data_IF_631238327141
#
_entry.id   IF_631238327141
#
_cell.length_a   1.000
_cell.length_b   1.000
_cell.length_c   1.000
_cell.angle_alpha   90.00
_cell.angle_beta   90.00
_cell.angle_gamma   90.00
#
_symmetry.space_group_name_H-M   'P 1'
#
loop_
_entity.id
_entity.type
_entity.pdbx_description
1 polymer ?
#
# COMPACT_ATOMS: atom_id res chain seq x y z
N UNK A 1 -32.42 33.33 0.69
CA UNK A 1 -31.63 32.89 -1.19
C UNK A 1 -30.97 31.53 -0.48
N UNK A 2 -31.68 30.50 -0.51
CA UNK A 2 -30.72 29.10 -0.52
C UNK A 2 -29.70 28.72 -0.85
N UNK A 3 -28.43 29.24 -0.62
CA UNK A 3 -26.95 29.68 -0.94
C UNK A 3 -27.04 27.24 -1.03
N UNK A 4 -26.74 26.95 -2.98
CA UNK A 4 -26.75 25.89 -3.19
C UNK A 4 -25.00 25.35 -2.46
N UNK A 5 -24.74 24.55 -2.31
CA UNK A 5 -23.23 23.88 -2.35
C UNK A 5 -22.47 23.36 -3.01
N UNK A 6 -21.65 24.34 -3.08
CA UNK A 6 -20.37 23.88 -4.37
C UNK A 6 -20.10 21.86 -4.03
N UNK A 7 -19.45 21.73 -5.43
CA UNK A 7 -18.73 20.55 -5.19
C UNK A 7 -17.94 19.71 -3.82
N UNK A 8 -17.28 21.00 -3.47
CA UNK A 8 -16.35 20.54 -2.38
C UNK A 8 -16.98 20.79 -1.18
N UNK A 9 -17.80 21.15 -1.00
CA UNK A 9 -18.48 21.69 0.31
C UNK A 9 -19.34 20.64 0.83
N UNK A 10 -20.10 19.75 -0.59
CA UNK A 10 -20.71 18.97 -0.56
C UNK A 10 -19.97 17.72 -0.42
N UNK A 11 -19.06 17.34 -0.61
CA UNK A 11 -17.87 16.24 -0.60
C UNK A 11 -17.30 16.08 0.75
N UNK A 12 -17.29 17.46 1.34
CA UNK A 12 -16.13 17.92 2.87
C UNK A 12 -17.57 17.45 3.48
N UNK A 13 -18.55 17.82 3.62
CA UNK A 13 -20.02 17.74 4.56
C UNK A 13 -20.16 16.08 4.53
N UNK A 14 -20.07 15.41 3.46
CA UNK A 14 -20.68 14.20 3.26
C UNK A 14 -22.66 14.03 2.58
N UNK A 15 -22.45 14.92 1.91
CA UNK A 15 -23.83 15.14 1.33
C UNK A 15 -23.71 14.51 0.15
N UNK A 16 -24.28 13.79 -0.15
CA UNK A 16 -24.33 13.00 -0.85
C UNK A 16 -25.70 13.63 -2.23
N UNK A 17 -26.42 13.92 -1.99
CA UNK A 17 -27.74 15.01 -2.66
C UNK A 17 -26.97 16.09 -3.29
N UNK A 18 -26.61 16.90 -2.87
CA UNK A 18 -25.63 18.12 -3.10
C UNK A 18 -24.87 17.52 -3.84
N UNK A 19 -23.72 16.37 -3.41
CA UNK A 19 -22.71 16.20 -4.59
C UNK A 19 -23.52 15.65 -5.94
N UNK A 20 -24.66 14.76 -5.95
CA UNK A 20 -24.95 14.56 -7.05
C UNK A 20 -25.46 15.39 -7.69
N UNK A 21 -26.22 16.57 -7.52
CA UNK A 21 -26.83 18.13 -7.88
C UNK A 21 -25.61 19.01 -8.39
N UNK A 22 -24.25 18.65 -7.65
CA UNK A 22 -23.55 19.81 -8.64
C UNK A 22 -22.66 19.26 -9.00
N UNK A 23 -22.59 18.05 -9.24
CA UNK A 23 -21.92 16.69 -10.57
C UNK A 23 -23.18 17.40 -11.71
N UNK A 24 -23.84 17.27 -11.25
CA UNK A 24 -25.07 17.47 -12.56
C UNK A 24 -24.90 19.29 -13.23
N UNK A 25 -24.98 19.94 -12.34
CA UNK A 25 -24.25 21.13 -13.09
C UNK A 25 -22.81 21.60 -13.97
N UNK A 26 -22.48 19.98 -13.33
CA UNK A 26 -21.17 20.40 -14.87
C UNK A 26 -19.90 21.22 -13.87
N UNK A 27 -20.02 20.93 -12.51
CA UNK A 27 -18.99 21.95 -11.41
C UNK A 27 -17.69 21.01 -11.94
N UNK A 28 -16.57 22.28 -12.20
CA UNK A 28 -14.93 21.61 -12.19
C UNK A 28 -14.90 20.84 -10.93
N UNK A 29 -14.66 19.11 -11.00
CA UNK A 29 -14.12 18.16 -10.16
C UNK A 29 -12.35 18.63 -9.87
N UNK A 30 -11.85 19.53 -10.17
CA UNK A 30 -10.54 20.23 -10.19
C UNK A 30 -10.55 21.56 -8.93
N UNK A 31 -11.60 22.31 -9.05
CA UNK A 31 -11.89 23.10 -8.07
C UNK A 31 -11.58 22.48 -6.70
N UNK A 32 -10.69 24.10 -5.89
CA UNK A 32 -10.17 23.47 -4.31
C UNK A 32 -11.19 24.34 -3.80
N UNK A 33 -11.09 24.45 -2.18
CA UNK A 33 -11.09 25.13 -1.48
C UNK A 33 -9.97 25.94 -0.69
N UNK A 34 -10.36 26.60 0.23
CA UNK A 34 -9.82 27.82 0.46
C UNK A 34 -8.38 26.85 1.11
N UNK A 35 -8.64 25.48 2.11
CA UNK A 35 -7.35 24.67 2.69
C UNK A 35 -6.74 24.10 0.94
N UNK A 36 -7.07 23.79 -0.21
CA UNK A 36 -6.44 23.57 -1.60
C UNK A 36 -6.44 22.26 -1.64
N UNK A 37 -7.91 21.73 -1.13
CA UNK A 37 -8.55 20.69 -0.71
C UNK A 37 -9.41 20.30 -2.36
N UNK A 38 -9.43 19.89 -2.89
CA UNK A 38 -10.19 19.54 -4.33
C UNK A 38 -11.25 18.55 -3.63
N UNK A 39 -12.32 18.49 -4.16
CA UNK A 39 -13.64 17.69 -4.28
C UNK A 39 -12.91 15.56 -3.54
N UNK A 40 -12.27 15.07 -4.81
CA UNK A 40 -11.85 13.67 -4.91
C UNK A 40 -10.95 13.73 -3.63
N UNK A 41 -10.07 15.08 -3.36
CA UNK A 41 -9.07 14.68 -1.26
C UNK A 41 -9.97 14.48 -0.73
N UNK A 42 -10.63 14.79 -0.67
CA UNK A 42 -11.72 15.35 0.59
C UNK A 42 -12.00 13.73 0.62
N UNK A 43 -12.75 13.27 -0.33
CA UNK A 43 -13.60 11.91 -0.56
C UNK A 43 -12.76 10.56 -0.24
N UNK A 44 -11.29 10.55 -0.66
CA UNK A 44 -10.04 10.07 -0.01
C UNK A 44 -9.97 10.20 0.87
N UNK A 45 -9.58 11.34 1.74
CA UNK A 45 -9.44 11.05 3.50
C UNK A 45 -10.72 10.70 4.18
N UNK A 46 -12.03 11.08 3.55
CA UNK A 46 -13.37 10.85 4.57
C UNK A 46 -13.35 9.15 4.38
N UNK A 47 -12.74 8.45 3.12
CA UNK A 47 -12.74 7.27 2.99
C UNK A 47 -14.27 7.15 2.22
N UNK A 48 -14.88 8.14 1.57
CA UNK A 48 -16.33 7.88 1.52
C UNK A 48 -16.39 7.34 -0.41
N UNK A 49 -15.90 6.12 -0.35
CA UNK A 49 -16.07 5.12 -1.77
C UNK A 49 -16.93 5.53 -2.72
N UNK A 50 -18.29 5.62 -2.54
CA UNK A 50 -19.34 6.35 -3.44
C UNK A 50 -19.17 7.79 -3.88
N UNK A 51 -18.34 8.76 -2.89
CA UNK A 51 -17.78 9.93 -3.61
C UNK A 51 -17.15 9.94 -4.62
N UNK A 52 -15.82 9.13 -3.89
CA UNK A 52 -14.36 8.72 -4.73
C UNK A 52 -14.93 8.41 -6.20
N UNK A 53 -15.92 7.46 -6.42
CA UNK A 53 -16.11 6.41 -7.65
C UNK A 53 -17.39 8.17 -8.36
N UNK A 54 -18.25 8.18 -8.05
CA UNK A 54 -18.32 9.28 -8.48
C UNK A 54 -17.76 10.76 -8.95
N UNK A 55 -16.94 11.42 -8.35
CA UNK A 55 -16.04 12.13 -8.72
C UNK A 55 -15.18 11.66 -9.94
N UNK A 56 -14.67 10.40 -9.63
CA UNK A 56 -13.78 9.98 -11.01
C UNK A 56 -14.95 9.48 -12.48
N UNK A 57 -16.11 8.95 -12.29
CA UNK A 57 -17.01 9.08 -13.14
C UNK A 57 -17.35 10.45 -13.79
N UNK A 58 -17.05 11.20 -12.81
CA UNK A 58 -17.40 12.93 -13.39
C UNK A 58 -16.42 13.07 -13.80
N UNK A 59 -14.86 12.71 -13.99
CA UNK A 59 -13.30 13.18 -14.51
C UNK A 59 -12.57 13.99 -13.61
N UNK A 60 -12.81 13.42 -12.13
CA UNK A 60 -11.92 14.17 -11.56
C UNK A 60 -10.57 13.39 -11.92
N UNK A 61 -9.49 14.16 -12.04
CA UNK A 61 -7.79 13.83 -12.13
C UNK A 61 -7.90 12.57 -11.04
N UNK A 62 -7.20 11.38 -10.59
CA UNK A 62 -7.07 10.99 -9.59
C UNK A 62 -5.21 10.72 -9.38
N UNK A 63 -4.81 11.33 -10.26
CA UNK A 63 -3.41 11.89 -9.64
C UNK A 63 -3.29 13.61 -9.25
N UNK A 64 -4.16 14.10 -9.25
CA UNK A 64 -4.10 15.36 -9.20
C UNK A 64 -3.67 15.80 -7.37
N UNK A 65 -2.72 16.26 -7.89
CA UNK A 65 -1.26 16.69 -6.01
C UNK A 65 -2.40 17.81 -5.79
N UNK A 66 -3.37 17.36 -4.37
CA UNK A 66 -3.63 18.60 -3.22
C UNK A 66 -2.49 18.78 -2.47
N UNK A 67 -3.41 19.00 -0.95
CA UNK A 67 -2.34 19.53 0.16
C UNK A 67 -1.30 18.84 0.29
N UNK A 68 0.19 19.74 0.38
CA UNK A 68 1.87 18.85 0.96
C UNK A 68 1.74 18.31 -0.24
N UNK A 69 1.51 18.41 -1.88
CA UNK A 69 1.84 17.76 -2.48
C UNK A 69 1.43 15.93 -2.73
N UNK A 70 0.26 16.12 -1.98
CA UNK A 70 -0.13 14.30 -2.11
C UNK A 70 -1.00 14.29 -2.80
N UNK A 71 -1.33 13.27 -3.57
CA UNK A 71 -2.41 12.25 -4.35
C UNK A 71 -3.19 11.86 -3.42
N UNK A 72 -4.46 12.28 -4.09
CA UNK A 72 -6.37 10.99 -3.58
C UNK A 72 -5.25 9.56 -2.76
N UNK A 73 -4.88 8.97 -3.52
CA UNK A 73 -4.38 7.83 -3.41
C UNK A 73 -3.47 7.66 -1.55
N UNK A 74 -2.31 8.95 -1.34
CA UNK A 74 -1.65 8.79 -0.39
C UNK A 74 -2.21 9.87 0.57
N UNK A 75 -2.89 10.49 0.51
CA UNK A 75 -4.21 11.25 1.63
C UNK A 75 -5.02 9.92 1.75
N UNK A 76 -5.76 9.00 1.20
CA UNK A 76 -6.47 7.99 1.78
C UNK A 76 -5.52 7.07 2.70
N UNK A 77 -4.44 7.02 2.06
CA UNK A 77 -3.67 5.52 2.84
C UNK A 77 -3.31 6.47 3.84
N UNK A 78 -2.76 7.62 4.33
CA UNK A 78 -2.27 8.77 5.36
C UNK A 78 -3.61 8.63 6.26
N UNK A 79 -5.19 8.95 5.63
CA UNK A 79 -6.31 8.76 6.67
C UNK A 79 -6.41 7.35 7.30
N UNK A 80 -5.65 6.07 6.75
CA UNK A 80 -5.82 4.53 6.99
C UNK A 80 -7.19 4.36 6.54
N UNK A 81 -8.00 5.00 5.04
CA UNK A 81 -9.05 4.97 4.57
C UNK A 81 -8.65 3.98 3.29
N UNK A 82 -8.68 2.39 3.88
CA UNK A 82 -8.31 1.60 3.34
C UNK A 82 -9.15 0.94 1.78
N UNK A 83 -10.77 1.24 1.54
CA UNK A 83 -11.68 0.26 0.70
C UNK A 83 -11.08 2.05 -0.43
N UNK A 84 -10.89 3.06 0.15
CA UNK A 84 -10.87 4.46 -1.00
C UNK A 84 -9.16 4.11 -1.56
N UNK A 85 -8.50 3.90 -0.91
CA UNK A 85 -6.90 3.56 -1.09
C UNK A 85 -6.74 2.73 -2.23
N UNK A 86 -7.67 1.31 -2.27
CA UNK A 86 -7.91 0.51 -3.23
C UNK A 86 -8.16 0.65 -4.42
N UNK A 87 -9.52 1.49 -4.32
CA UNK A 87 -10.06 1.96 -6.01
C UNK A 87 -9.53 3.02 -6.23
N UNK A 88 -8.62 4.01 -5.39
CA UNK A 88 -7.97 4.61 -6.21
C UNK A 88 -6.79 4.03 -6.89
N UNK A 89 -5.97 2.74 -6.02
CA UNK A 89 -4.89 1.77 -6.40
C UNK A 89 -5.09 1.94 -7.78
N UNK A 90 -6.17 1.24 -8.31
CA UNK A 90 -6.99 0.23 -9.40
C UNK A 90 -7.06 1.05 -10.29
N UNK A 91 -7.54 2.68 -10.65
CA UNK A 91 -7.47 3.15 -10.93
C UNK A 91 -6.10 4.12 -11.54
N UNK A 92 -5.06 4.43 -11.01
CA UNK A 92 -3.67 5.00 -11.15
C UNK A 92 -2.49 4.09 -10.77
N UNK A 93 -3.04 3.02 -10.05
CA UNK A 93 -1.33 2.08 -9.94
C UNK A 93 -0.24 2.68 -9.21
N UNK A 94 -1.13 3.62 -8.31
CA UNK A 94 0.17 4.19 -7.28
C UNK A 94 0.21 3.64 -6.15
N UNK A 95 1.38 3.17 -5.80
CA UNK A 95 1.90 2.16 -4.62
C UNK A 95 1.62 0.52 -5.58
N UNK A 96 1.78 0.62 -6.90
CA UNK A 96 1.61 -0.39 -7.56
C UNK A 96 2.88 -1.05 -7.74
N UNK A 97 3.76 -0.44 -7.61
CA UNK A 97 5.65 0.21 -7.84
C UNK A 97 6.04 -0.57 -6.34
N UNK A 98 5.12 -0.31 -5.73
CA UNK A 98 5.71 -1.34 -4.08
C UNK A 98 7.05 -1.16 -3.81
N UNK A 99 8.02 -0.69 -4.58
CA UNK A 99 9.06 -0.42 -3.69
C UNK A 99 9.69 0.15 -2.33
N UNK A 100 9.22 -0.55 -1.28
CA UNK A 100 9.79 -0.34 0.04
C UNK A 100 10.79 -1.65 -0.01
N UNK A 101 12.29 -1.40 0.31
CA UNK A 101 12.37 -2.65 0.86
C UNK A 101 12.30 -3.47 2.07
N UNK A 102 11.01 -4.24 2.13
CA UNK A 102 10.76 -5.43 2.38
C UNK A 102 11.53 -6.43 2.59
N UNK A 103 12.20 -6.50 3.51
CA UNK A 103 12.98 -7.43 3.83
C UNK A 103 12.27 -8.46 5.54
N UNK A 104 12.06 -9.77 5.80
CA UNK A 104 12.21 -10.29 6.73
C UNK A 104 13.12 -11.24 7.63
N UNK A 105 13.30 -11.15 8.89
CA UNK A 105 14.63 -11.75 9.14
C UNK A 105 14.35 -12.92 9.48
N UNK A 106 15.32 -14.29 9.39
CA UNK A 106 15.33 -15.75 9.46
C UNK A 106 16.36 -15.95 9.76
N UNK A 107 16.44 -16.86 10.63
CA UNK A 107 17.10 -18.09 11.01
C UNK A 107 18.59 -18.82 9.88
N UNK A 108 19.31 -18.91 9.52
CA UNK A 108 19.70 -20.14 9.02
C UNK A 108 19.29 -21.15 8.87
N UNK A 109 18.95 -21.62 10.36
CA UNK A 109 18.44 -22.94 10.51
C UNK A 109 17.08 -23.28 9.51
N UNK A 110 16.43 -22.32 9.55
CA UNK A 110 14.91 -22.13 8.79
C UNK A 110 15.27 -22.17 7.24
N UNK A 111 16.12 -22.03 6.65
CA UNK A 111 16.93 -21.91 5.49
C UNK A 111 17.58 -23.28 5.05
N UNK A 112 17.94 -24.22 5.77
CA UNK A 112 18.73 -25.56 5.80
C UNK A 112 17.50 -26.29 5.04
N UNK A 113 16.34 -26.46 5.79
CA UNK A 113 15.61 -27.73 5.32
C UNK A 113 15.09 -26.75 3.75
N UNK A 114 15.15 -26.05 2.87
CA UNK A 114 15.78 -25.44 1.29
C UNK A 114 17.03 -26.69 0.97
N UNK A 115 16.49 -27.72 -0.01
CA UNK A 115 18.12 -28.58 0.14
C UNK A 115 18.99 -28.11 -1.02
N UNK A 116 18.82 -26.81 -1.60
CA UNK A 116 19.75 -26.22 -2.44
C UNK A 116 20.64 -25.00 -1.63
N UNK A 117 20.12 -25.17 -0.14
CA UNK A 117 20.88 -24.35 0.64
C UNK A 117 22.32 -24.51 0.77
N UNK A 118 22.76 -25.81 1.08
CA UNK A 118 23.48 -26.02 1.68
C UNK A 118 25.00 -25.52 0.48
N UNK A 119 24.89 -25.13 -0.45
CA UNK A 119 25.91 -24.52 -1.33
C UNK A 119 26.41 -23.02 -0.83
N UNK A 120 25.73 -22.70 0.15
CA UNK A 120 25.95 -21.24 0.96
C UNK A 120 26.57 -21.42 2.14
N UNK A 121 26.41 -22.31 2.78
CA UNK A 121 27.21 -22.57 4.06
C UNK A 121 28.70 -22.75 4.09
N UNK A 122 29.22 -22.27 3.30
CA UNK A 122 30.69 -22.21 3.11
C UNK A 122 31.37 -20.69 4.22
N UNK A 123 30.11 -19.77 3.99
CA UNK A 123 30.82 -18.49 4.72
C UNK A 123 30.63 -18.12 6.23
N UNK A 124 30.93 -19.33 7.11
CA UNK A 124 31.06 -18.74 8.86
C UNK A 124 29.56 -18.76 9.38
N UNK A 125 28.55 -19.31 8.70
CA UNK A 125 26.80 -19.09 9.16
C UNK A 125 26.58 -20.28 10.08
N UNK A 126 26.45 -19.89 10.92
CA UNK A 126 25.83 -20.63 12.14
C UNK A 126 24.48 -21.21 11.78
N UNK A 127 23.74 -22.24 12.59
CA UNK A 127 22.49 -22.21 12.59
C UNK A 127 21.63 -21.05 12.92
N UNK A 128 22.19 -20.58 14.07
CA UNK A 128 22.08 -19.40 14.64
C UNK A 128 21.98 -17.41 14.16
N UNK A 129 22.60 -17.62 12.80
CA UNK A 129 22.56 -16.75 12.25
C UNK A 129 21.80 -16.16 11.69
N UNK A 130 21.44 -14.31 11.64
CA UNK A 130 20.17 -13.97 11.31
C UNK A 130 20.59 -13.55 9.88
N UNK A 131 19.58 -13.98 9.14
CA UNK A 131 19.60 -13.44 7.78
C UNK A 131 18.15 -13.13 7.20
N UNK A 132 18.48 -12.18 6.10
CA UNK A 132 16.96 -11.63 5.24
C UNK A 132 16.80 -11.69 4.66
N UNK A 133 15.66 -12.43 4.13
CA UNK A 133 14.91 -12.39 2.87
C UNK A 133 14.38 -11.13 2.61
N UNK A 134 14.53 -10.87 0.98
CA UNK A 134 13.72 -9.54 0.63
C UNK A 134 12.54 -9.95 -0.07
N UNK A 135 12.06 -9.18 -0.97
CA UNK A 135 11.07 -8.77 -1.92
C UNK A 135 11.38 -9.87 -2.67
N UNK A 136 12.33 -9.61 -3.62
CA UNK A 136 12.80 -10.26 -4.80
C UNK A 136 13.32 -11.76 -4.51
N UNK A 137 13.06 -12.73 -3.13
CA UNK A 137 13.99 -13.62 -2.87
C UNK A 137 15.15 -13.73 -2.51
N UNK A 138 16.03 -12.57 -2.78
CA UNK A 138 17.40 -12.42 -2.20
C UNK A 138 17.47 -12.87 -1.33
N UNK A 139 18.43 -13.19 -0.50
CA UNK A 139 18.77 -13.49 0.80
C UNK A 139 20.10 -12.80 1.03
N UNK A 140 20.40 -11.87 1.93
CA UNK A 140 21.23 -11.04 2.60
C UNK A 140 22.06 -11.01 4.22
N UNK A 141 22.77 -11.12 4.81
CA UNK A 141 23.41 -10.50 5.86
C UNK A 141 23.18 -8.94 6.38
N UNK A 142 22.64 -8.10 5.59
CA UNK A 142 21.98 -6.96 5.74
C UNK A 142 20.76 -6.63 5.69
N UNK A 143 19.93 -5.76 6.32
CA UNK A 143 18.53 -5.29 6.34
C UNK A 143 18.36 -4.55 4.82
N UNK A 144 19.43 -4.29 4.43
CA UNK A 144 19.49 -3.52 3.22
C UNK A 144 19.38 -4.26 1.78
N UNK A 145 18.94 -3.64 0.82
CA UNK A 145 19.00 -4.71 -0.56
C UNK A 145 20.04 -4.47 -0.88
N UNK A 146 21.02 -5.63 -1.63
CA UNK A 146 21.80 -5.64 -2.40
C UNK A 146 23.46 -5.52 -1.51
N UNK A 147 23.32 -6.10 -0.47
CA UNK A 147 24.32 -5.56 0.56
C UNK A 147 24.50 -7.07 0.62
N UNK A 148 25.73 -7.61 0.88
CA UNK A 148 26.36 -8.97 1.25
C UNK A 148 25.24 -10.18 0.94
N UNK A 149 25.12 -10.37 0.10
CA UNK A 149 24.49 -11.03 -1.02
C UNK A 149 24.75 -12.49 -0.49
N UNK A 150 24.15 -13.54 0.02
CA UNK A 150 24.51 -14.99 0.35
C UNK A 150 23.42 -15.47 -0.60
N UNK A 151 22.67 -14.99 -1.36
CA UNK A 151 21.50 -15.89 -1.69
C UNK A 151 21.23 -14.77 -2.84
N UNK A 152 21.04 -15.64 -3.98
CA UNK A 152 20.27 -14.54 -5.32
C UNK A 152 19.77 -15.26 -6.57
N UNK A 153 20.00 -17.10 -6.51
CA UNK A 153 19.31 -17.69 -7.65
C UNK A 153 17.89 -17.63 -7.46
N UNK A 154 17.39 -17.00 -8.25
CA UNK A 154 16.15 -17.76 -8.22
C UNK A 154 15.27 -18.69 -8.93
N UNK A 155 14.47 -19.92 -8.06
CA UNK A 155 13.71 -20.64 -8.81
C UNK A 155 11.97 -20.57 -8.36
N UNK A 156 11.54 -21.44 -9.18
CA UNK A 156 9.76 -22.06 -8.82
C UNK A 156 9.83 -22.94 -7.01
N UNK A 157 10.48 -23.77 -6.97
CA UNK A 157 10.81 -23.88 -5.77
C UNK A 157 11.45 -23.22 -4.51
N UNK A 158 12.61 -22.24 -5.40
CA UNK A 158 12.74 -21.33 -3.65
C UNK A 158 11.62 -20.95 -3.71
N UNK A 159 10.57 -20.13 -4.61
CA UNK A 159 9.54 -19.46 -4.21
C UNK A 159 8.50 -20.06 -3.69
N UNK A 160 8.36 -20.98 -3.90
CA UNK A 160 7.66 -22.08 -3.23
C UNK A 160 7.94 -22.21 -2.01
N UNK A 161 9.11 -22.81 -1.74
CA UNK A 161 9.46 -22.77 0.02
C UNK A 161 9.51 -21.79 0.45
N UNK A 162 9.68 -20.55 0.00
CA UNK A 162 9.56 -19.27 0.42
C UNK A 162 8.53 -18.83 1.31
N UNK A 163 7.66 -18.98 0.61
CA UNK A 163 5.62 -19.09 0.60
C UNK A 163 5.74 -20.17 1.71
N UNK A 164 5.80 -21.19 1.50
CA UNK A 164 4.95 -22.29 2.22
C UNK A 164 5.50 -22.16 3.24
N UNK A 165 6.63 -22.86 3.34
CA UNK A 165 8.03 -23.51 4.58
C UNK A 165 8.42 -21.87 5.48
N UNK A 166 8.64 -20.61 5.07
CA UNK A 166 8.71 -19.66 5.62
C UNK A 166 7.82 -18.81 5.83
N UNK A 167 6.61 -18.75 5.24
CA UNK A 167 5.65 -18.14 5.18
C UNK A 167 6.12 -16.60 5.00
N UNK A 168 6.82 -16.53 4.43
CA UNK A 168 7.23 -15.13 3.50
C UNK A 168 6.42 -14.43 2.32
N UNK A 169 5.79 -13.10 3.05
CA UNK A 169 4.85 -12.82 2.64
C UNK A 169 5.09 -11.57 2.69
N UNK A 170 5.09 -10.56 1.03
CA UNK A 170 5.10 -9.09 1.34
C UNK A 170 3.91 -8.65 1.24
N UNK A 171 3.82 -7.68 2.67
CA UNK A 171 2.83 -6.52 3.05
C UNK A 171 2.38 -6.28 1.88
N UNK A 172 1.30 -6.07 1.55
CA UNK A 172 0.90 -4.95 0.52
C UNK A 172 0.61 -3.82 1.74
N UNK A 173 0.91 -2.68 0.96
CA UNK A 173 1.00 -1.28 2.25
C UNK A 173 -0.59 -1.34 2.82
N UNK A 174 -1.60 -2.11 2.34
CA UNK A 174 -2.82 -1.88 2.93
C UNK A 174 -3.12 -3.26 3.71
N UNK A 175 -2.24 -4.06 3.89
CA UNK A 175 -2.33 -5.45 4.91
C UNK A 175 -1.54 -4.38 5.97
N UNK A 176 -2.77 -3.82 6.72
CA UNK A 176 -2.52 -3.70 8.33
C UNK A 176 -2.29 -5.12 9.08
N UNK A 177 -0.93 -5.04 9.96
CA UNK A 177 -1.00 -6.08 10.55
C UNK A 177 -1.90 -6.10 11.13
N UNK A 178 -2.77 -6.74 11.62
CA UNK A 178 -3.87 -7.23 12.96
C UNK A 178 -2.89 -6.86 14.30
N UNK A 179 -3.42 -6.21 14.73
CA UNK A 179 -2.28 -5.46 16.15
C UNK A 179 -2.86 -7.02 17.02
N UNK A 180 -1.80 -7.86 17.10
CA UNK A 180 -1.24 -9.06 17.57
C UNK A 180 -2.48 -9.33 18.53
N UNK A 181 -3.44 -9.83 18.12
CA UNK A 181 -3.98 -10.72 18.98
C UNK A 181 -3.41 -12.29 19.42
N UNK A 182 -2.88 -11.82 20.60
CA UNK A 182 -2.05 -12.48 21.93
C UNK A 182 -3.01 -13.72 21.79
N UNK A 183 -2.46 -14.87 21.44
CA UNK A 183 -3.24 -16.46 21.05
C UNK A 183 -2.04 -16.50 21.59
N UNK A 184 -1.50 -16.35 22.94
CA UNK A 184 -0.51 -17.78 23.42
C UNK A 184 -0.97 -19.15 23.69
N UNK A 185 -0.58 -20.13 22.36
CA UNK A 185 -0.89 -21.94 22.55
C UNK A 185 0.15 -22.29 23.10
N UNK A 186 0.27 -22.89 24.69
CA UNK A 186 0.31 -23.98 25.14
C UNK A 186 1.12 -24.85 24.70
#
# INVERSE_FOLDING_TARGET
MTRTPSLVAAVRDGDAEALRAALGRGEDPAERDERGWAALDWAAGRGDVPAVRALLDAGADPRARGPEGRSPYEIAVAAGKVDAARVLREVTGEGADGWRPYCKAYLVAALRAFPDWSTVDGEGLTAETVVYLHHDLTVTRSIWHGEDVLWSHSSPEWAEFCREDLGFRVPDDLELVPGGSGTGRR
#
